data_IF_449135461997
#
_entry.id   IF_449135461997
#
_cell.length_a   1.000
_cell.length_b   1.000
_cell.length_c   1.000
_cell.angle_alpha   90.00
_cell.angle_beta   90.00
_cell.angle_gamma   90.00
#
_symmetry.space_group_name_H-M   'P 1'
#
loop_
_entity.id
_entity.type
_entity.pdbx_description
1 polymer ?
#
# COMPACT_ATOMS: atom_id res chain seq x y z
N UNK A 1 18.13 1.49 8.79
CA UNK A 1 16.96 1.28 8.17
C UNK A 1 16.27 -0.32 8.37
N UNK A 2 14.76 0.02 8.86
CA UNK A 2 14.28 -1.24 9.61
C UNK A 2 13.35 -1.71 8.06
N UNK A 3 13.92 -2.56 6.98
CA UNK A 3 13.42 -3.09 6.19
C UNK A 3 12.91 -4.43 6.48
N UNK A 4 12.08 -4.65 5.64
CA UNK A 4 10.75 -6.36 5.73
C UNK A 4 11.86 -7.59 5.87
N UNK A 5 12.93 -7.31 5.34
CA UNK A 5 13.99 -8.53 5.73
C UNK A 5 15.29 -8.09 6.81
N UNK A 6 14.59 -7.72 8.19
CA UNK A 6 16.14 -6.94 8.84
C UNK A 6 15.25 -8.03 10.21
N UNK A 7 16.91 -8.49 10.49
CA UNK A 7 17.05 -9.53 11.74
C UNK A 7 16.15 -9.27 13.16
N UNK A 8 16.15 -8.09 13.35
CA UNK A 8 15.12 -7.90 14.60
C UNK A 8 13.59 -7.32 14.40
N UNK A 9 13.24 -7.68 13.18
CA UNK A 9 11.58 -7.82 13.04
C UNK A 9 10.76 -8.34 13.83
N UNK A 10 11.21 -9.52 14.30
CA UNK A 10 10.48 -10.51 15.08
C UNK A 10 9.87 -9.67 16.49
N UNK A 11 10.77 -8.64 17.09
CA UNK A 11 10.60 -8.28 18.08
C UNK A 11 9.66 -6.71 18.01
N UNK A 12 9.93 -6.14 16.72
CA UNK A 12 9.29 -4.67 16.31
C UNK A 12 7.77 -5.21 15.78
N UNK A 13 7.79 -6.38 14.93
CA UNK A 13 6.14 -6.17 14.55
C UNK A 13 4.98 -6.99 15.29
N UNK A 14 4.39 -6.24 15.69
CA UNK A 14 3.33 -6.76 16.91
C UNK A 14 2.89 -8.09 16.33
N UNK A 15 2.84 -8.77 17.01
CA UNK A 15 2.05 -10.44 16.79
C UNK A 15 0.62 -9.99 16.74
N UNK A 16 0.32 -10.25 15.64
CA UNK A 16 -1.09 -9.93 15.18
C UNK A 16 -2.31 -10.85 16.32
N UNK A 17 -3.11 -10.64 16.45
CA UNK A 17 -3.86 -11.01 17.51
C UNK A 17 -4.31 -12.51 16.68
N UNK A 18 -4.56 -13.54 17.97
CA UNK A 18 -5.03 -14.68 17.42
C UNK A 18 -6.53 -15.06 17.39
N UNK A 19 -6.70 -15.13 15.98
CA UNK A 19 -8.30 -15.14 16.05
C UNK A 19 -8.83 -16.14 16.40
N UNK A 20 -9.19 -16.31 17.58
CA UNK A 20 -10.31 -17.42 17.84
C UNK A 20 -11.59 -17.19 17.57
N UNK A 21 -11.28 -18.39 16.72
CA UNK A 21 -12.89 -18.98 16.10
C UNK A 21 -13.78 -19.52 17.17
N UNK A 22 -14.60 -18.69 17.75
CA UNK A 22 -15.81 -18.79 18.76
C UNK A 22 -16.69 -19.64 17.79
N UNK A 23 -16.89 -20.99 18.00
CA UNK A 23 -18.07 -21.56 17.32
C UNK A 23 -19.67 -21.25 17.96
N UNK A 24 -20.91 -21.79 17.41
CA UNK A 24 -20.96 -22.96 16.69
C UNK A 24 -22.57 -22.43 15.95
N UNK A 25 -23.02 -22.69 14.88
CA UNK A 25 -23.90 -24.24 14.68
C UNK A 25 -23.35 -24.52 13.33
N UNK A 26 -23.23 -26.11 13.06
CA UNK A 26 -22.97 -26.95 11.77
C UNK A 26 -24.27 -26.84 10.76
N UNK A 27 -24.18 -26.30 9.83
CA UNK A 27 -24.39 -27.14 8.36
C UNK A 27 -23.09 -27.30 7.60
N UNK A 28 -22.90 -28.46 6.89
CA UNK A 28 -21.86 -29.37 6.48
C UNK A 28 -21.05 -28.69 5.62
N UNK A 29 -19.53 -28.14 5.76
CA UNK A 29 -18.99 -27.03 4.63
C UNK A 29 -17.33 -28.22 5.29
N UNK A 30 -16.99 -28.62 4.28
CA UNK A 30 -15.77 -29.92 4.18
C UNK A 30 -14.70 -29.05 4.75
N UNK A 31 -13.30 -29.72 5.58
CA UNK A 31 -12.86 -29.11 6.65
C UNK A 31 -11.32 -28.32 5.86
N UNK A 32 -11.63 -27.92 4.60
CA UNK A 32 -10.57 -26.79 3.69
C UNK A 32 -10.35 -25.27 4.19
N UNK A 33 -11.33 -25.19 4.26
CA UNK A 33 -11.56 -23.73 4.64
C UNK A 33 -10.89 -22.74 5.61
N UNK A 34 -10.17 -23.55 6.44
CA UNK A 34 -9.58 -22.97 7.71
C UNK A 34 -8.04 -22.59 7.88
N UNK A 35 -7.37 -23.36 7.08
CA UNK A 35 -5.85 -22.60 6.66
C UNK A 35 -5.90 -20.79 6.29
N UNK A 36 -5.41 -20.06 7.02
CA UNK A 36 -5.86 -18.60 6.86
C UNK A 36 -4.22 -18.90 5.98
N UNK A 37 -4.12 -19.55 4.80
CA UNK A 37 -2.55 -19.03 3.98
C UNK A 37 -3.29 -17.46 3.69
N UNK A 38 -1.82 -16.84 3.56
CA UNK A 38 -1.53 -15.88 3.33
C UNK A 38 -2.15 -15.60 1.62
N UNK A 39 -3.38 -14.92 1.83
CA UNK A 39 -3.87 -15.07 0.24
C UNK A 39 -3.22 -14.14 -0.40
N UNK A 40 -2.43 -14.49 -1.41
CA UNK A 40 -1.79 -13.50 -2.32
C UNK A 40 -2.60 -12.79 -2.95
N UNK A 41 -2.26 -11.34 -2.55
CA UNK A 41 -3.22 -10.07 -2.97
C UNK A 41 -3.65 -10.34 -4.10
N UNK A 42 -4.59 -10.43 -5.52
CA UNK A 42 -4.11 -10.20 -6.27
C UNK A 42 -3.70 -9.12 -6.74
N UNK A 43 -2.92 -8.92 -7.93
CA UNK A 43 -2.26 -7.85 -8.76
C UNK A 43 -3.40 -6.71 -8.60
N UNK A 44 -4.54 -7.08 -9.30
CA UNK A 44 -5.81 -5.81 -9.50
C UNK A 44 -6.04 -5.16 -8.29
N UNK A 45 -6.20 -5.91 -7.22
CA UNK A 45 -6.37 -5.32 -5.73
C UNK A 45 -5.65 -4.53 -5.42
N UNK A 46 -4.40 -4.60 -5.37
CA UNK A 46 -3.03 -3.70 -5.23
C UNK A 46 -2.74 -2.13 -5.92
N UNK A 47 -3.48 -2.49 -7.09
CA UNK A 47 -3.35 -1.43 -7.86
C UNK A 47 -4.53 -0.30 -7.30
N UNK A 48 -5.74 -0.87 -6.67
CA UNK A 48 -6.56 0.05 -6.58
C UNK A 48 -6.31 0.19 -5.00
N UNK A 49 -5.55 -0.29 -4.30
CA UNK A 49 -4.44 -0.14 -3.01
C UNK A 49 -3.74 1.50 -2.52
N UNK A 50 -2.84 0.79 -4.07
CA UNK A 50 -1.28 1.72 -4.65
C UNK A 50 -1.91 2.93 -5.25
N UNK A 51 -2.94 3.17 -6.33
CA UNK A 51 -3.13 4.21 -7.26
C UNK A 51 -4.50 4.40 -6.95
N UNK A 52 -5.52 3.85 -6.22
CA UNK A 52 -6.34 4.26 -6.25
C UNK A 52 -7.22 3.57 -7.61
N UNK A 53 -6.93 2.87 -8.14
CA UNK A 53 -7.27 2.14 -9.58
C UNK A 53 -8.30 0.92 -9.07
N UNK A 54 -9.83 0.94 -9.20
CA UNK A 54 -10.02 -0.02 -9.66
C UNK A 54 -10.23 -0.58 -11.23
N UNK A 55 -10.02 -2.06 -11.35
CA UNK A 55 -10.03 -2.44 -12.62
C UNK A 55 -11.34 -4.04 -12.51
N UNK A 56 -11.53 -3.86 -11.65
CA UNK A 56 -12.57 -5.10 -11.21
C UNK A 56 -13.70 -4.67 -11.16
N UNK A 57 -14.48 -3.27 -11.39
CA UNK A 57 -15.65 -2.95 -11.97
C UNK A 57 -15.68 -1.80 -13.21
N UNK A 58 -16.51 -2.25 -14.02
CA UNK A 58 -17.17 -1.66 -15.31
C UNK A 58 -17.46 -0.20 -15.00
N UNK A 59 -16.64 0.51 -15.41
CA UNK A 59 -17.27 2.05 -15.70
C UNK A 59 -18.27 2.74 -16.34
N UNK A 60 -19.12 1.68 -17.07
CA UNK A 60 -20.38 1.88 -18.01
C UNK A 60 -21.31 1.31 -17.34
N UNK A 61 -21.06 0.06 -16.47
CA UNK A 61 -22.45 -0.66 -16.27
C UNK A 61 -22.27 -0.98 -14.75
N UNK A 62 -21.12 -0.93 -14.21
CA UNK A 62 -20.97 -1.17 -12.87
C UNK A 62 -20.94 -2.98 -12.46
N UNK A 63 -20.47 -3.61 -13.64
CA UNK A 63 -20.60 -5.54 -13.64
C UNK A 63 -19.31 -5.65 -13.09
N UNK A 64 -19.06 -6.62 -12.30
CA UNK A 64 -17.55 -7.55 -12.31
C UNK A 64 -16.82 -7.21 -13.43
N UNK A 65 -15.71 -7.60 -14.09
CA UNK A 65 -14.58 -7.49 -14.47
C UNK A 65 -13.66 -8.87 -14.06
N UNK A 66 -13.23 -9.36 -14.59
CA UNK A 66 -11.89 -10.77 -14.42
C UNK A 66 -11.48 -9.99 -15.70
N UNK A 67 -9.82 -9.86 -14.75
CA UNK A 67 -8.62 -9.96 -16.05
C UNK A 67 -8.26 -11.14 -16.60
N UNK A 68 -8.11 -11.15 -17.20
CA UNK A 68 -7.64 -12.89 -18.04
C UNK A 68 -6.39 -12.43 -18.70
N UNK A 69 -5.70 -11.72 -18.75
CA UNK A 69 -4.33 -11.49 -19.56
C UNK A 69 -3.91 -10.18 -19.23
N UNK A 70 -2.16 -10.30 -19.32
CA UNK A 70 -1.61 -8.95 -19.33
C UNK A 70 -0.89 -8.98 -20.84
N UNK A 71 -0.87 -8.22 -21.35
CA UNK A 71 -0.30 -8.00 -22.82
C UNK A 71 1.22 -7.18 -22.65
N UNK A 72 2.04 -7.92 -22.80
CA UNK A 72 3.47 -7.29 -22.73
C UNK A 72 3.67 -6.92 -24.24
N UNK A 73 3.67 -7.58 -25.26
CA UNK A 73 3.98 -7.40 -26.60
C UNK A 73 3.98 -6.41 -27.47
N UNK A 74 5.14 -4.90 -27.39
CA UNK A 74 4.54 -3.78 -27.70
C UNK A 74 4.23 -3.76 -29.06
N UNK A 75 3.96 -4.81 -29.90
CA UNK A 75 3.61 -4.89 -31.44
C UNK A 75 2.20 -5.14 -31.49
N UNK A 76 1.54 -5.91 -30.23
CA UNK A 76 0.15 -5.85 -30.30
C UNK A 76 -0.36 -4.81 -29.41
N UNK A 77 0.76 -4.17 -28.25
CA UNK A 77 -0.19 -3.12 -27.37
C UNK A 77 -0.56 -1.86 -28.74
N UNK A 78 0.45 -1.88 -29.60
CA UNK A 78 0.64 -0.85 -30.40
C UNK A 78 -0.82 -0.62 -31.42
N UNK A 79 -0.92 -1.87 -31.81
CA UNK A 79 -2.31 -2.39 -32.88
C UNK A 79 -3.48 -2.06 -32.33
N UNK A 80 -3.48 -2.25 -31.19
CA UNK A 80 -4.74 -2.67 -30.33
C UNK A 80 -4.79 -0.70 -29.92
N UNK A 81 -3.86 -0.69 -29.33
CA UNK A 81 -3.88 0.82 -29.21
C UNK A 81 -4.60 2.08 -30.19
N UNK A 82 -3.83 1.81 -31.40
CA UNK A 82 -4.49 2.63 -33.04
C UNK A 82 -5.88 2.00 -33.26
N UNK A 83 -6.23 0.98 -33.04
CA UNK A 83 -7.55 0.62 -33.61
C UNK A 83 -8.80 1.25 -32.62
N UNK A 84 -7.79 1.33 -31.74
CA UNK A 84 -8.72 2.50 -30.12
C UNK A 84 -8.77 3.87 -30.49
N UNK A 85 -8.41 4.48 -31.35
CA UNK A 85 -7.67 6.20 -31.59
C UNK A 85 -7.08 6.76 -30.67
N UNK A 86 -6.18 5.37 -29.39
CA UNK A 86 -5.59 6.04 -28.40
C UNK A 86 -4.10 6.72 -28.67
N UNK A 87 -3.21 6.97 -28.25
CA UNK A 87 -2.39 7.29 -28.24
C UNK A 87 -1.44 6.35 -27.76
N UNK A 88 -0.27 5.95 -28.62
CA UNK A 88 0.79 4.92 -29.10
C UNK A 88 2.09 4.86 -28.35
N UNK A 89 2.39 6.36 -28.41
CA UNK A 89 3.56 7.05 -27.54
C UNK A 89 3.55 7.12 -26.11
N UNK A 90 4.54 6.07 -25.80
CA UNK A 90 4.88 6.64 -24.38
C UNK A 90 4.47 7.72 -23.43
N UNK A 91 4.24 8.25 -22.31
CA UNK A 91 4.26 9.68 -21.80
C UNK A 91 5.77 9.77 -22.00
N UNK A 92 5.89 11.25 -21.67
CA UNK A 92 6.98 11.77 -21.76
C UNK A 92 7.85 11.64 -20.52
N UNK A 93 9.64 10.36 -20.35
CA UNK A 93 10.00 10.60 -18.80
C UNK A 93 10.08 12.08 -18.65
N UNK A 94 10.27 11.97 -16.75
CA UNK A 94 9.71 13.19 -15.98
C UNK A 94 11.51 12.74 -14.86
N UNK A 95 11.86 13.76 -15.25
CA UNK A 95 13.30 13.65 -14.19
C UNK A 95 12.63 13.02 -12.34
N UNK A 96 13.34 12.67 -11.67
CA UNK A 96 12.38 11.71 -10.62
C UNK A 96 12.12 13.26 -9.17
N UNK A 97 11.14 12.87 -9.13
CA UNK A 97 10.56 14.14 -7.70
C UNK A 97 11.57 14.03 -6.63
N UNK A 98 12.17 14.76 -6.35
CA UNK A 98 13.07 15.25 -4.97
C UNK A 98 12.02 15.26 -4.11
N UNK A 99 12.92 14.98 -2.71
CA UNK A 99 11.55 15.37 -1.54
C UNK A 99 11.05 16.47 -1.52
N UNK A 100 9.52 16.14 -1.12
CA UNK A 100 8.57 17.75 -0.68
C UNK A 100 9.76 18.56 0.16
N UNK A 101 9.58 20.41 -0.52
CA UNK A 101 10.17 21.13 0.36
C UNK A 101 9.39 20.71 1.53
N UNK A 102 10.01 20.91 2.71
CA UNK A 102 9.44 20.86 3.83
C UNK A 102 9.95 22.25 4.47
N UNK A 103 8.63 22.80 4.31
CA UNK A 103 8.32 24.13 4.81
C UNK A 103 8.57 24.20 6.63
N UNK A 104 10.28 24.61 6.21
CA UNK A 104 10.70 24.60 7.96
C UNK A 104 9.55 25.67 9.18
N UNK A 105 8.79 25.41 9.36
CA UNK A 105 8.32 25.85 10.79
C UNK A 105 9.16 25.23 11.96
N UNK A 106 10.50 24.94 12.13
CA UNK A 106 11.32 24.63 12.66
C UNK A 106 11.68 25.40 13.59
N UNK A 107 11.46 26.40 13.74
CA UNK A 107 12.33 28.04 14.33
C UNK A 107 12.05 28.45 15.48
N UNK A 108 10.78 28.13 15.90
CA UNK A 108 9.92 28.63 16.92
C UNK A 108 10.00 28.02 18.12
N UNK A 109 10.17 26.61 18.54
CA UNK A 109 10.12 25.94 19.37
C UNK A 109 11.36 25.79 20.07
N UNK A 110 12.62 26.43 19.81
CA UNK A 110 13.94 25.77 20.55
C UNK A 110 14.51 27.18 21.65
N UNK A 111 13.34 27.85 21.33
CA UNK A 111 14.03 29.62 22.07
C UNK A 111 13.04 29.46 23.38
N UNK A 112 12.81 28.24 24.15
CA UNK A 112 11.92 28.49 25.40
C UNK A 112 12.03 27.71 26.39
N UNK A 113 13.26 27.22 26.92
CA UNK A 113 13.36 26.53 27.85
C UNK A 113 14.55 26.93 28.75
N UNK A 114 14.92 28.03 29.21
CA UNK A 114 16.07 29.06 30.31
C UNK A 114 15.05 27.76 31.30
N UNK A 115 15.50 26.46 31.33
CA UNK A 115 15.85 25.96 32.98
C UNK A 115 16.80 26.14 33.98
N UNK A 116 16.90 27.36 34.25
CA UNK A 116 17.24 28.10 35.65
C UNK A 116 17.43 27.24 36.34
N UNK A 117 18.24 26.38 36.93
CA UNK A 117 18.56 26.01 37.95
C UNK A 117 19.49 26.85 38.90
N UNK A 118 18.29 27.44 39.12
CA UNK A 118 18.54 28.37 40.58
C UNK A 118 19.36 27.48 41.76
N UNK A 119 20.80 26.85 42.04
CA UNK A 119 20.97 26.20 42.91
C UNK A 119 21.53 26.78 44.29
N UNK A 120 20.97 28.00 44.68
CA UNK A 120 21.39 28.68 45.48
C UNK A 120 20.00 29.06 46.47
N UNK A 121 19.13 28.28 46.56
CA UNK A 121 17.78 28.29 47.75
C UNK A 121 17.82 27.16 48.23
N UNK A 122 19.45 26.27 48.84
CA UNK A 122 19.25 24.70 49.40
C UNK A 122 20.44 25.63 50.33
N UNK A 123 20.80 26.91 51.29
CA UNK A 123 21.16 27.11 52.68
C UNK A 123 21.04 28.45 53.82
#
# INVERSE_FOLDING_TARGET
>A
MLGPHYKHRKQIVPKPPELKVVGQEQDNIEPKQLELKKKNIPCVRLLARVFNIDVETCIKCGGKIKIIAAIEDPKVIRKILEHMGLATEPPPLYPARGPPKVQHHFEDDFAQQDFEMNFDKFN
#
